data_IF_878765446581
#
_entry.id   IF_878765446581
#
_cell.length_a   1.000
_cell.length_b   1.000
_cell.length_c   1.000
_cell.angle_alpha   90.00
_cell.angle_beta   90.00
_cell.angle_gamma   90.00
#
_symmetry.space_group_name_H-M   'P 1'
#
loop_
_entity.id
_entity.type
_entity.pdbx_description
1 polymer ?
#
# COMPACT_ATOMS: atom_id res chain seq x y z
N UNK A 1 14.43 2.14 -26.78
CA UNK A 1 14.55 2.56 -25.05
C UNK A 1 13.86 1.73 -24.18
N UNK A 2 13.74 1.17 -23.60
CA UNK A 2 12.57 0.65 -22.61
C UNK A 2 11.99 1.82 -22.29
N UNK A 3 10.68 1.50 -22.19
CA UNK A 3 9.54 2.19 -21.60
C UNK A 3 9.64 1.97 -20.04
N UNK A 4 9.76 2.96 -19.42
CA UNK A 4 9.74 2.95 -17.65
C UNK A 4 8.26 3.00 -17.40
N UNK A 5 8.19 2.32 -16.60
CA UNK A 5 6.44 2.40 -16.03
C UNK A 5 6.51 3.80 -15.21
N UNK A 6 5.66 4.29 -15.55
CA UNK A 6 5.47 5.62 -14.72
C UNK A 6 4.59 5.23 -13.24
N UNK A 7 5.33 5.51 -12.14
CA UNK A 7 5.08 5.79 -10.99
C UNK A 7 4.95 6.39 -9.98
N UNK A 8 4.02 6.68 -8.77
CA UNK A 8 3.98 7.73 -8.22
C UNK A 8 3.74 7.61 -6.83
N UNK A 9 4.80 8.16 -6.06
CA UNK A 9 4.76 7.76 -4.73
C UNK A 9 4.71 9.34 -3.83
N UNK A 10 3.79 8.30 -2.99
CA UNK A 10 3.31 9.21 -1.45
C UNK A 10 3.89 9.18 -0.31
N UNK A 11 4.96 9.80 0.11
CA UNK A 11 5.47 9.96 1.38
C UNK A 11 5.71 11.09 2.25
N UNK A 12 5.28 10.41 3.96
CA UNK A 12 4.48 12.15 4.48
C UNK A 12 4.81 11.36 6.13
N UNK A 13 4.76 12.05 7.21
CA UNK A 13 4.02 11.11 8.47
C UNK A 13 2.59 10.70 8.41
N UNK A 14 2.26 10.27 9.21
CA UNK A 14 1.52 9.40 9.83
C UNK A 14 0.17 10.62 10.18
N UNK A 15 -1.37 10.63 9.55
CA UNK A 15 -2.06 11.19 9.75
C UNK A 15 -2.49 12.10 8.70
N UNK A 16 -1.48 12.02 7.88
CA UNK A 16 -1.76 13.53 7.42
C UNK A 16 -2.02 14.00 5.48
N UNK A 17 -3.01 12.43 5.91
CA UNK A 17 -3.78 11.90 4.53
C UNK A 17 -4.03 11.81 3.46
N UNK A 18 -2.39 11.15 3.40
CA UNK A 18 -1.62 10.23 2.60
C UNK A 18 -2.94 9.27 1.46
N UNK A 19 -3.47 8.45 2.86
CA UNK A 19 -4.41 7.18 2.01
C UNK A 19 -5.74 7.92 1.20
N UNK A 20 -6.30 8.98 1.79
CA UNK A 20 -7.22 9.87 1.08
C UNK A 20 -7.03 10.83 -0.43
N UNK A 21 -5.57 10.74 -0.35
CA UNK A 21 -4.94 11.50 -1.80
C UNK A 21 -4.65 10.20 -2.15
N UNK A 22 -4.18 8.86 -2.11
CA UNK A 22 -3.94 7.47 -2.84
C UNK A 22 -5.29 7.44 -3.17
N UNK A 23 -6.28 7.35 -2.78
CA UNK A 23 -7.15 6.74 -3.60
C UNK A 23 -8.03 7.44 -4.55
N UNK A 24 -7.35 9.18 -4.42
CA UNK A 24 -8.33 9.92 -5.55
C UNK A 24 -7.53 10.03 -6.36
N UNK A 25 -6.02 9.93 -6.48
CA UNK A 25 -5.47 9.51 -7.48
C UNK A 25 -5.68 8.46 -8.10
N UNK A 26 -5.14 7.08 -7.59
CA UNK A 26 -5.55 6.02 -8.05
C UNK A 26 -7.48 5.98 -8.97
N UNK A 27 -8.25 6.93 -8.74
CA UNK A 27 -9.53 6.75 -9.38
C UNK A 27 -9.15 7.78 -10.46
N UNK A 28 -8.54 8.95 -10.32
CA UNK A 28 -7.89 9.90 -11.37
C UNK A 28 -7.22 8.95 -12.67
N UNK A 29 -6.35 8.29 -12.27
CA UNK A 29 -5.64 7.69 -13.09
C UNK A 29 -6.02 5.99 -13.54
N UNK A 30 -7.19 5.37 -12.97
CA UNK A 30 -7.13 4.07 -13.46
C UNK A 30 -6.63 3.33 -12.56
N UNK A 31 -5.69 3.63 -11.56
CA UNK A 31 -4.48 3.24 -11.05
C UNK A 31 -4.72 2.18 -10.25
N UNK A 32 -3.48 1.64 -9.27
CA UNK A 32 -3.73 0.85 -8.49
C UNK A 32 -2.71 1.12 -7.19
N UNK A 33 -2.69 0.59 -6.21
CA UNK A 33 -1.99 1.10 -4.86
C UNK A 33 -1.59 0.10 -4.00
N UNK A 34 -0.38 0.25 -3.80
CA UNK A 34 0.56 -0.26 -2.84
C UNK A 34 1.01 -0.04 -1.96
N UNK A 35 1.03 -1.02 -0.90
CA UNK A 35 1.05 0.16 0.28
C UNK A 35 2.90 0.19 0.65
N UNK A 36 3.00 0.82 1.26
CA UNK A 36 4.50 1.45 1.61
C UNK A 36 5.03 1.54 3.11
N UNK A 37 3.96 0.82 4.01
CA UNK A 37 3.96 1.03 5.61
C UNK A 37 4.20 -0.57 6.05
N UNK A 38 5.37 -0.70 6.75
CA UNK A 38 5.57 -2.18 7.12
C UNK A 38 4.89 -2.51 7.87
N UNK A 39 3.95 -2.04 8.88
CA UNK A 39 3.29 -2.77 9.64
C UNK A 39 1.28 -2.82 9.35
N UNK A 40 0.87 -2.23 7.97
CA UNK A 40 -0.08 -2.81 7.34
C UNK A 40 0.30 -3.98 6.78
N UNK A 41 1.14 -4.74 6.34
CA UNK A 41 1.65 -5.61 5.96
C UNK A 41 0.88 -7.02 6.53
N UNK A 42 0.52 -6.77 8.33
CA UNK A 42 0.27 -8.06 9.17
C UNK A 42 -1.13 -7.93 9.25
N UNK A 43 -1.97 -9.50 9.20
CA UNK A 43 -3.12 -9.80 9.13
C UNK A 43 -3.71 -9.64 10.81
N UNK A 44 -4.69 -8.65 11.14
CA UNK A 44 -5.58 -8.55 12.32
C UNK A 44 -4.72 -7.48 13.10
N UNK A 45 -3.74 -7.18 12.95
CA UNK A 45 -2.82 -5.66 13.65
C UNK A 45 -3.96 -4.52 12.73
N UNK A 46 -5.30 -4.46 12.98
CA UNK A 46 -6.02 -3.25 12.07
C UNK A 46 -5.94 -1.51 12.22
N UNK A 47 -6.54 -1.88 13.66
CA UNK A 47 -6.57 -0.42 15.14
C UNK A 47 -5.00 0.18 15.03
N UNK A 48 -4.47 -0.68 15.84
CA UNK A 48 -2.91 0.03 15.90
C UNK A 48 -1.95 0.61 14.49
N UNK A 49 -2.38 -0.38 13.56
CA UNK A 49 -1.38 0.37 12.30
C UNK A 49 -2.26 1.54 11.76
N UNK A 50 -3.40 2.13 12.12
CA UNK A 50 -4.79 3.00 10.94
C UNK A 50 -4.82 2.06 9.62
N UNK A 51 -4.92 1.11 9.40
CA UNK A 51 -5.19 -0.34 8.58
C UNK A 51 -6.62 0.50 7.67
N UNK A 52 -6.28 0.68 6.34
CA UNK A 52 -7.90 0.90 5.33
C UNK A 52 -8.38 0.15 5.68
N UNK A 53 -9.69 0.21 5.58
CA UNK A 53 -10.66 -0.48 5.66
C UNK A 53 -11.35 -1.01 3.94
N UNK A 54 -11.91 -2.03 4.02
CA UNK A 54 -12.28 -2.65 2.31
C UNK A 54 -13.07 -1.34 1.55
N UNK A 55 -14.59 -1.04 2.90
CA UNK A 55 -15.11 0.05 2.75
C UNK A 55 -14.59 1.71 2.37
N UNK A 56 -13.36 1.69 2.53
CA UNK A 56 -12.71 2.47 2.28
C UNK A 56 -11.80 2.84 0.84
N UNK A 57 -11.26 1.29 0.44
CA UNK A 57 -10.50 1.47 -0.24
C UNK A 57 -11.59 1.68 -1.69
N UNK A 58 -12.61 1.75 -1.52
CA UNK A 58 -13.96 2.23 -2.40
C UNK A 58 -13.16 1.37 -3.80
N UNK A 59 -13.02 -0.37 -3.45
CA UNK A 59 -12.87 -1.06 -5.29
C UNK A 59 -11.72 -0.73 -5.55
N UNK A 60 -10.97 -0.31 -4.94
CA UNK A 60 -9.41 0.17 -5.50
C UNK A 60 -8.29 -1.20 -5.03
N UNK A 61 -7.74 -1.37 -5.58
CA UNK A 61 -6.68 -2.55 -5.78
C UNK A 61 -5.72 -2.12 -5.06
N UNK A 62 -5.53 -2.76 -4.00
CA UNK A 62 -4.66 -2.31 -2.58
C UNK A 62 -3.71 -4.06 -2.63
N UNK A 63 -2.24 -3.65 -2.50
CA UNK A 63 -1.71 -4.56 -2.44
C UNK A 63 -0.66 -4.67 -1.29
N UNK A 64 -0.06 -5.59 -0.74
CA UNK A 64 0.65 -5.96 0.29
C UNK A 64 0.07 -5.10 1.54
N UNK A 65 -1.46 -5.39 1.62
CA UNK A 65 -1.67 -5.34 2.96
C UNK A 65 -2.30 -6.63 3.17
N UNK A 66 -2.65 -7.09 4.66
CA UNK A 66 -2.42 -8.57 4.94
C UNK A 66 -2.14 -9.77 4.24
N UNK A 67 -0.42 -9.43 3.93
CA UNK A 67 -0.19 -10.57 3.33
C UNK A 67 0.99 -11.53 4.24
N UNK A 68 0.97 -10.92 5.43
CA UNK A 68 1.85 -11.51 6.55
C UNK A 68 1.23 -12.10 7.83
N UNK A 69 1.47 -12.85 8.53
CA UNK A 69 0.93 -13.30 10.04
C UNK A 69 2.28 -12.72 10.88
N UNK A 70 1.20 -11.66 12.28
CA UNK A 70 2.19 -10.85 13.01
C UNK A 70 3.76 -11.80 13.38
N UNK A 71 3.64 -13.15 13.26
CA UNK A 71 4.86 -13.44 13.74
C UNK A 71 5.51 -14.08 13.00
N UNK A 72 5.56 -13.60 11.49
CA UNK A 72 6.31 -13.83 10.79
C UNK A 72 7.15 -12.11 10.42
N UNK A 73 8.82 -12.76 9.73
CA UNK A 73 9.49 -11.83 9.85
C UNK A 73 8.94 -11.21 8.16
N UNK A 74 9.57 -9.84 7.89
CA UNK A 74 9.36 -8.84 6.58
C UNK A 74 10.53 -7.97 6.50
N UNK A 75 10.99 -8.17 5.04
CA UNK A 75 12.47 -7.02 5.12
C UNK A 75 12.09 -5.94 4.14
N UNK A 76 13.08 -5.25 3.76
CA UNK A 76 12.82 -4.21 2.75
C UNK A 76 13.30 -5.06 1.41
N UNK A 77 14.32 -5.90 1.62
CA UNK A 77 14.41 -6.47 0.17
C UNK A 77 13.01 -7.63 -0.25
N UNK A 78 12.32 -7.90 0.46
CA UNK A 78 11.00 -8.58 0.56
C UNK A 78 10.02 -7.39 -0.66
N UNK A 79 9.92 -6.56 0.30
CA UNK A 79 8.93 -5.47 0.17
C UNK A 79 9.10 -5.00 -1.52
N UNK A 80 10.58 -4.72 -1.94
CA UNK A 80 11.10 -4.79 -3.27
C UNK A 80 10.56 -6.05 -4.20
N UNK A 81 10.99 -7.08 -3.83
CA UNK A 81 10.74 -7.72 -4.60
C UNK A 81 9.24 -8.09 -5.01
N UNK A 82 8.18 -8.44 -3.84
CA UNK A 82 6.99 -8.10 -4.11
C UNK A 82 6.18 -7.10 -5.02
N UNK A 83 6.64 -5.70 -4.69
CA UNK A 83 6.35 -3.97 -5.34
C UNK A 83 6.63 -4.37 -6.60
N UNK A 84 7.98 -4.84 -6.95
CA UNK A 84 8.32 -5.07 -8.28
C UNK A 84 7.55 -5.81 -9.53
N UNK A 85 6.97 -6.54 -8.44
CA UNK A 85 5.89 -7.32 -9.52
C UNK A 85 4.30 -7.06 -9.74
N UNK A 86 4.32 -5.41 -9.39
CA UNK A 86 3.25 -5.02 -9.49
C UNK A 86 3.13 -3.82 -10.69
#
# INVERSE_FOLDING_TARGET
MEQRQKLIVLIGPTAVGKTKLSIELAKKFNGEIISGDSMQIYKGMDIGTAKITREEMERIPHHLIDIKQPDESFSTAEFQNLSARK
#
